data_IF_676349279186
#
_entry.id   IF_676349279186
#
_cell.length_a   1.000
_cell.length_b   1.000
_cell.length_c   1.000
_cell.angle_alpha   90.00
_cell.angle_beta   90.00
_cell.angle_gamma   90.00
#
_symmetry.space_group_name_H-M   'P 1'
#
loop_
_entity.id
_entity.type
_entity.pdbx_description
1 polymer ?
#
# COMPACT_ATOMS: atom_id res chain seq x y z
N UNK A 1 66.41 -25.97 -21.31
CA UNK A 1 64.54 -26.77 -20.42
C UNK A 1 64.14 -25.08 -20.58
N UNK A 2 62.86 -25.79 -20.84
CA UNK A 2 61.83 -24.74 -21.02
C UNK A 2 61.21 -24.87 -20.02
N UNK A 3 60.33 -23.28 -19.53
CA UNK A 3 59.44 -22.92 -19.21
C UNK A 3 59.49 -21.50 -18.97
N UNK A 4 58.55 -20.59 -19.70
CA UNK A 4 57.02 -20.21 -19.36
C UNK A 4 56.86 -18.61 -18.76
N UNK A 5 56.86 -17.83 -19.55
CA UNK A 5 56.27 -16.81 -19.60
C UNK A 5 54.84 -16.81 -18.78
N UNK A 6 54.73 -16.56 -17.54
CA UNK A 6 53.18 -16.57 -16.79
C UNK A 6 52.72 -15.23 -16.84
N UNK A 7 52.07 -14.72 -17.57
CA UNK A 7 50.98 -13.45 -17.36
C UNK A 7 50.11 -13.34 -16.38
N UNK A 8 49.97 -12.36 -15.44
CA UNK A 8 48.94 -12.48 -14.17
C UNK A 8 47.79 -12.41 -14.91
N UNK A 9 46.83 -13.10 -15.10
CA UNK A 9 45.62 -12.65 -15.66
C UNK A 9 44.90 -11.68 -14.81
N UNK A 10 44.92 -10.24 -15.79
CA UNK A 10 44.14 -9.11 -14.70
C UNK A 10 42.79 -9.79 -15.08
N UNK A 11 42.23 -10.22 -14.19
CA UNK A 11 40.50 -10.40 -14.23
C UNK A 11 40.20 -8.80 -14.04
N UNK A 12 39.64 -8.84 -15.37
CA UNK A 12 38.59 -7.24 -15.62
C UNK A 12 37.55 -7.72 -14.37
N UNK A 13 37.28 -7.11 -13.07
CA UNK A 13 36.01 -6.34 -12.40
C UNK A 13 35.02 -5.67 -13.51
N UNK A 14 34.83 -6.45 -14.57
CA UNK A 14 33.64 -5.23 -14.92
C UNK A 14 32.70 -5.39 -13.39
N UNK A 15 32.57 -4.93 -12.79
CA UNK A 15 31.23 -4.39 -11.88
C UNK A 15 30.12 -3.97 -12.58
N UNK A 16 29.47 -5.06 -13.43
CA UNK A 16 28.10 -4.63 -13.69
C UNK A 16 27.33 -4.23 -12.34
N UNK A 17 27.49 -2.84 -12.50
CA UNK A 17 26.28 -2.30 -11.67
C UNK A 17 24.95 -2.68 -12.32
N UNK A 18 24.69 -3.75 -11.68
CA UNK A 18 23.13 -4.04 -11.21
C UNK A 18 22.30 -2.84 -10.76
N UNK A 19 21.87 -2.14 -11.27
CA UNK A 19 21.15 -0.73 -11.24
C UNK A 19 19.92 -1.27 -10.44
N UNK A 20 20.22 -2.46 -8.98
CA UNK A 20 19.19 -2.63 -8.21
C UNK A 20 19.21 -1.05 -7.41
N UNK A 21 17.33 -0.14 -8.18
CA UNK A 21 16.93 0.33 -7.75
C UNK A 21 17.29 0.64 -5.87
N UNK A 22 18.44 1.80 -5.52
CA UNK A 22 18.94 1.81 -3.90
C UNK A 22 17.39 2.00 -3.20
N UNK A 23 17.34 0.70 -2.43
CA UNK A 23 16.42 0.69 -1.92
C UNK A 23 16.32 2.36 -0.52
N UNK A 24 15.93 2.99 -0.73
CA UNK A 24 15.69 4.38 -0.15
C UNK A 24 14.86 4.32 1.31
N UNK A 25 15.20 4.15 2.48
CA UNK A 25 14.50 4.22 3.29
C UNK A 25 13.44 5.18 3.66
N UNK A 26 14.10 6.49 3.60
CA UNK A 26 13.18 7.75 3.69
C UNK A 26 12.06 8.06 2.67
N UNK A 27 12.31 7.50 1.37
CA UNK A 27 11.21 7.53 0.24
C UNK A 27 10.41 6.21 0.36
N UNK A 28 10.71 5.14 0.85
CA UNK A 28 9.73 4.30 1.03
C UNK A 28 8.33 4.89 2.47
N UNK A 29 9.29 5.64 3.14
CA UNK A 29 8.27 6.23 4.23
C UNK A 29 7.45 7.02 4.04
N UNK A 30 8.15 7.83 3.20
CA UNK A 30 7.06 8.84 2.76
C UNK A 30 6.09 8.31 1.73
N UNK A 31 6.46 7.35 0.97
CA UNK A 31 5.12 6.77 0.02
C UNK A 31 4.57 6.04 1.42
N UNK A 32 4.90 5.19 2.43
CA UNK A 32 3.71 4.66 3.55
C UNK A 32 2.94 5.05 3.76
N UNK A 33 3.59 7.02 4.05
CA UNK A 33 2.74 7.63 5.17
C UNK A 33 2.04 8.20 3.63
N UNK A 34 2.13 8.53 2.93
CA UNK A 34 1.36 8.75 1.43
C UNK A 34 -0.05 8.00 1.50
N UNK A 35 0.46 6.46 1.36
CA UNK A 35 -0.55 5.32 1.19
C UNK A 35 -1.67 5.25 2.55
N UNK A 36 -1.11 5.40 3.50
CA UNK A 36 -2.41 5.50 4.64
C UNK A 36 -2.95 6.78 4.34
N UNK A 37 -2.64 7.76 4.07
CA UNK A 37 -3.29 8.87 4.20
C UNK A 37 -4.68 8.95 3.08
N UNK A 38 -4.74 7.94 1.76
CA UNK A 38 -5.09 7.50 0.61
C UNK A 38 -5.94 6.07 1.10
N UNK A 39 -5.75 5.98 2.28
CA UNK A 39 -6.04 4.55 2.76
C UNK A 39 -6.14 3.49 1.70
N UNK A 40 -4.65 3.15 1.48
CA UNK A 40 -4.12 2.27 0.43
C UNK A 40 -3.18 1.59 1.70
N UNK A 41 -3.86 0.87 2.81
CA UNK A 41 -3.32 -0.25 3.48
C UNK A 41 -1.86 -1.28 3.06
N UNK A 42 -2.66 -1.97 1.86
CA UNK A 42 -1.61 -2.94 1.79
C UNK A 42 -0.16 -1.92 0.92
N UNK A 43 -0.68 -1.22 0.25
CA UNK A 43 0.65 -0.50 -0.51
C UNK A 43 1.63 0.28 0.81
N UNK A 44 0.69 1.14 1.76
CA UNK A 44 1.13 0.73 3.05
C UNK A 44 2.46 0.07 3.59
N UNK A 45 2.03 -1.22 3.93
CA UNK A 45 2.15 -2.41 4.63
C UNK A 45 3.60 -2.81 3.34
N UNK A 46 3.63 -2.94 2.43
CA UNK A 46 4.87 -3.02 1.91
C UNK A 46 5.80 -2.05 0.94
N UNK A 47 5.81 -1.17 1.82
CA UNK A 47 6.91 0.24 1.78
C UNK A 47 7.56 0.41 2.95
N UNK A 48 6.70 0.05 3.92
CA UNK A 48 7.36 -0.40 5.35
C UNK A 48 7.78 -1.64 5.44
N UNK A 49 7.78 -2.64 4.76
CA UNK A 49 8.41 -3.84 5.29
C UNK A 49 9.78 -3.24 4.14
N UNK A 50 9.71 -2.78 3.13
CA UNK A 50 10.76 -2.57 2.75
C UNK A 50 12.19 -1.83 3.39
N UNK A 51 11.62 -1.15 3.98
CA UNK A 51 12.20 -0.08 5.10
C UNK A 51 12.85 -1.37 5.86
N UNK A 52 11.68 -1.82 6.49
CA UNK A 52 12.81 -2.69 7.41
C UNK A 52 14.16 -4.21 6.71
N UNK A 53 13.24 -4.51 5.81
CA UNK A 53 14.32 -5.61 4.95
C UNK A 53 15.63 -4.56 4.83
N UNK A 54 15.73 -3.19 4.61
CA UNK A 54 17.16 -2.74 4.53
C UNK A 54 17.74 -2.54 5.61
N UNK A 55 17.32 -3.34 6.75
CA UNK A 55 18.01 -3.68 7.88
C UNK A 55 18.31 -1.88 8.62
N UNK A 56 19.38 -1.94 8.92
CA UNK A 56 20.04 -1.05 9.86
C UNK A 56 19.88 0.58 9.05
N UNK A 57 18.49 1.13 9.51
CA UNK A 57 18.23 2.64 8.66
C UNK A 57 17.53 3.56 10.07
N UNK A 58 17.57 5.21 9.81
CA UNK A 58 16.78 6.03 10.97
C UNK A 58 15.22 5.49 10.86
N UNK A 59 14.54 5.16 9.92
CA UNK A 59 13.06 4.69 9.60
C UNK A 59 12.62 3.23 10.36
N UNK A 60 14.03 2.15 10.46
CA UNK A 60 13.14 0.62 10.94
C UNK A 60 12.32 0.75 11.83
N UNK A 61 12.89 1.39 13.03
CA UNK A 61 11.69 1.28 14.46
C UNK A 61 10.58 2.06 14.09
N UNK A 62 10.47 2.83 13.13
CA UNK A 62 9.36 4.20 12.92
C UNK A 62 8.76 2.19 11.69
N UNK A 63 8.77 2.22 10.97
CA UNK A 63 8.48 0.80 10.20
C UNK A 63 8.15 -0.17 11.18
N UNK A 64 8.85 -0.32 11.68
CA UNK A 64 8.29 -1.77 12.69
C UNK A 64 7.37 -1.39 13.47
N UNK A 65 7.11 -0.42 14.47
CA UNK A 65 5.44 -0.10 14.86
C UNK A 65 4.63 -0.05 14.26
N UNK A 66 5.06 -0.02 12.66
CA UNK A 66 3.40 0.23 12.11
C UNK A 66 2.87 -1.38 11.60
N UNK A 67 4.00 -1.83 11.50
CA UNK A 67 3.73 -3.68 10.95
C UNK A 67 3.41 -4.97 11.81
N UNK A 68 3.35 -4.11 12.79
CA UNK A 68 3.23 -5.28 14.20
C UNK A 68 4.74 -5.90 14.59
N UNK A 69 5.74 -5.67 14.36
CA UNK A 69 7.44 -5.76 14.70
C UNK A 69 7.04 -4.95 16.44
N UNK A 70 7.42 -5.57 17.66
CA UNK A 70 7.06 -5.48 18.83
C UNK A 70 5.86 -5.31 19.46
N UNK A 71 4.27 -5.57 18.69
CA UNK A 71 3.50 -5.41 19.61
C UNK A 71 2.67 -4.35 19.23
N UNK A 72 2.93 -3.21 18.84
CA UNK A 72 2.28 -1.70 18.76
C UNK A 72 1.47 -2.06 17.36
N UNK A 73 1.50 -2.43 16.26
CA UNK A 73 0.29 -2.69 15.17
C UNK A 73 -0.22 -1.28 14.99
N UNK A 74 0.42 -0.21 14.37
CA UNK A 74 0.06 0.84 14.09
C UNK A 74 -0.92 1.30 13.23
N UNK A 75 -0.18 0.24 12.02
CA UNK A 75 -0.72 -0.09 10.41
C UNK A 75 -2.29 -0.06 10.73
N UNK A 76 -2.48 -1.13 11.96
CA UNK A 76 -3.65 -2.24 12.04
C UNK A 76 -4.99 -0.72 12.86
N UNK A 77 -4.23 -0.44 13.23
CA UNK A 77 -5.39 0.80 14.07
C UNK A 77 -5.81 1.50 13.36
N UNK A 78 -4.65 2.31 12.80
CA UNK A 78 -5.17 3.37 11.90
C UNK A 78 -6.02 2.76 10.34
N UNK A 79 -5.49 2.20 10.66
CA UNK A 79 -6.97 1.60 8.89
C UNK A 79 -7.86 1.17 9.67
N UNK A 80 -8.26 0.31 11.02
CA UNK A 80 -9.63 0.02 11.28
C UNK A 80 -10.70 1.62 11.31
N UNK A 81 -9.64 2.63 12.25
CA UNK A 81 -10.29 3.80 12.36
C UNK A 81 -10.38 4.67 11.19
N UNK A 82 -9.86 4.56 10.29
CA UNK A 82 -10.09 5.13 9.06
C UNK A 82 -10.72 4.20 7.83
N UNK A 83 -11.03 3.42 7.81
CA UNK A 83 -12.08 2.65 7.14
C UNK A 83 -13.20 2.52 7.52
N UNK A 84 -13.68 2.55 8.58
CA UNK A 84 -15.07 3.34 9.41
C UNK A 84 -15.62 4.61 8.35
N UNK A 85 -14.68 5.51 8.47
CA UNK A 85 -15.08 6.93 8.20
C UNK A 85 -15.10 6.92 6.68
N UNK A 86 -14.17 6.72 5.86
CA UNK A 86 -14.29 6.33 4.76
C UNK A 86 -15.18 5.69 4.08
N UNK A 87 -15.54 4.68 4.48
CA UNK A 87 -16.49 3.64 3.96
C UNK A 87 -18.10 4.21 4.15
N UNK A 88 -18.23 4.69 5.16
CA UNK A 88 -19.25 6.16 5.50
C UNK A 88 -19.04 7.10 4.71
N UNK A 89 -18.53 8.00 4.35
CA UNK A 89 -18.21 8.99 3.83
C UNK A 89 -18.59 8.42 1.78
N UNK A 90 -17.94 7.18 1.49
CA UNK A 90 -18.33 6.85 0.28
C UNK A 90 -19.92 5.99 0.13
N UNK A 91 -20.05 5.20 0.74
CA UNK A 91 -21.37 5.22 0.74
C UNK A 91 -22.45 6.86 0.41
N UNK A 92 -22.30 7.16 1.36
CA UNK A 92 -23.10 8.40 1.55
C UNK A 92 -22.74 9.16 -0.11
N UNK A 93 -21.85 9.09 -0.74
CA UNK A 93 -21.49 10.09 -1.94
C UNK A 93 -22.17 9.07 -2.86
N UNK A 94 -22.21 7.66 -3.02
CA UNK A 94 -22.52 6.91 -4.12
C UNK A 94 -23.91 7.16 -3.99
N UNK A 95 -24.66 7.15 -2.37
CA UNK A 95 -26.36 7.27 -2.46
C UNK A 95 -26.51 8.42 -3.09
N UNK A 96 -25.67 9.77 -3.28
CA UNK A 96 -25.83 11.29 -3.59
C UNK A 96 -25.96 10.65 -4.99
N UNK A 97 -25.04 9.68 -5.96
CA UNK A 97 -24.93 10.03 -7.17
C UNK A 97 -26.34 8.92 -7.88
N UNK A 98 -26.49 8.15 -7.04
CA UNK A 98 -27.88 7.51 -7.48
C UNK A 98 -29.00 7.88 -7.32
N UNK A 99 -28.95 9.20 -6.31
CA UNK A 99 -30.76 9.78 -6.41
C UNK A 99 -30.27 10.67 -7.42
N UNK A 100 -29.05 11.84 -7.72
CA UNK A 100 -28.49 12.48 -8.95
C UNK A 100 -29.20 11.76 -10.36
N UNK A 101 -28.58 10.30 -10.24
CA UNK A 101 -28.93 9.66 -11.57
C UNK A 101 -30.48 9.89 -11.70
N UNK A 102 -31.30 8.80 -10.71
CA UNK A 102 -32.30 9.33 -10.68
C UNK A 102 -33.75 10.46 -11.20
N UNK A 103 -32.48 12.12 -11.24
CA UNK A 103 -33.75 12.73 -11.64
C UNK A 103 -32.98 13.39 -12.81
N UNK A 104 -31.61 12.88 -13.52
CA UNK A 104 -30.95 13.30 -14.51
C UNK A 104 -32.03 12.41 -15.84
N UNK A 105 -32.37 13.28 -17.12
CA UNK A 105 -33.15 12.64 -17.68
C UNK A 105 -32.29 12.77 -19.28
N UNK A 106 -30.72 13.19 -19.20
CA UNK A 106 -29.92 12.67 -19.80
C UNK A 106 -29.32 11.53 -19.91
N UNK A 107 -29.56 10.26 -20.63
CA UNK A 107 -29.01 9.21 -20.62
C UNK A 107 -27.47 9.19 -20.67
N UNK A 108 -26.90 9.67 -21.03
CA UNK A 108 -25.01 9.66 -21.10
C UNK A 108 -25.22 10.24 -19.60
N UNK A 109 -25.17 10.83 -18.99
CA UNK A 109 -24.85 11.64 -17.87
C UNK A 109 -25.34 10.54 -16.68
N UNK A 110 -26.59 10.06 -17.04
CA UNK A 110 -27.07 9.11 -15.99
C UNK A 110 -26.36 7.73 -15.75
N UNK A 111 -26.07 7.51 -16.96
CA UNK A 111 -25.01 6.13 -17.10
C UNK A 111 -23.42 6.53 -16.59
N UNK A 112 -23.00 7.76 -16.47
CA UNK A 112 -22.26 8.44 -15.98
C UNK A 112 -21.99 8.47 -14.48
N UNK A 113 -22.81 8.82 -13.75
CA UNK A 113 -23.31 8.90 -12.36
C UNK A 113 -23.67 7.70 -11.83
N UNK A 114 -24.34 6.25 -12.30
CA UNK A 114 -24.42 4.90 -11.91
C UNK A 114 -23.24 4.64 -11.81
N UNK A 115 -22.31 4.35 -13.09
CA UNK A 115 -20.70 4.07 -13.07
C UNK A 115 -20.26 4.75 -12.17
N UNK A 116 -20.11 6.14 -11.62
CA UNK A 116 -19.28 6.40 -10.53
C UNK A 116 -20.20 5.67 -8.96
N UNK A 117 -21.15 5.86 -8.74
CA UNK A 117 -21.82 4.94 -7.90
C UNK A 117 -21.14 3.69 -7.43
N UNK A 118 -21.96 2.91 -8.73
CA UNK A 118 -20.83 1.70 -9.06
C UNK A 118 -19.51 1.64 -8.38
N UNK A 119 -18.78 2.00 -9.08
CA UNK A 119 -17.01 2.19 -8.41
C UNK A 119 -17.14 2.85 -6.84
N UNK A 120 -17.78 3.70 -6.30
CA UNK A 120 -17.35 3.83 -5.02
C UNK A 120 -18.16 2.57 -4.36
N UNK A 121 -19.18 1.93 -4.24
CA UNK A 121 -19.78 0.62 -4.09
C UNK A 121 -18.56 -0.62 -4.38
N UNK A 122 -17.88 -0.63 -5.05
CA UNK A 122 -16.55 -1.17 -5.09
C UNK A 122 -15.94 -1.11 -4.41
N UNK A 123 -15.42 -0.07 -4.49
CA UNK A 123 -14.33 0.08 -3.47
C UNK A 123 -14.86 0.29 -1.92
N UNK A 124 -16.17 0.18 -1.41
CA UNK A 124 -16.35 -0.39 -0.01
C UNK A 124 -16.43 -1.08 0.35
N UNK A 125 -16.42 -2.31 -0.94
CA UNK A 125 -16.52 -3.72 -0.43
C UNK A 125 -15.09 -4.11 -0.80
N UNK A 126 -14.36 -3.63 -1.50
CA UNK A 126 -12.91 -3.77 -1.51
C UNK A 126 -12.30 -3.74 0.17
N UNK A 127 -12.73 -2.16 0.56
CA UNK A 127 -12.31 -1.76 1.86
C UNK A 127 -12.59 -2.82 2.75
N UNK A 128 -14.14 -3.23 3.02
CA UNK A 128 -14.74 -4.12 3.80
C UNK A 128 -13.80 -5.31 3.80
N UNK A 129 -13.63 -6.57 3.03
CA UNK A 129 -12.84 -7.60 2.79
C UNK A 129 -11.48 -7.07 3.01
N UNK A 130 -10.69 -6.21 2.89
CA UNK A 130 -9.35 -5.52 3.65
C UNK A 130 -9.62 -5.39 4.92
N UNK A 131 -10.66 -4.80 5.67
CA UNK A 131 -11.18 -4.44 7.46
C UNK A 131 -11.38 -6.24 7.51
N UNK A 132 -11.60 -6.84 7.27
CA UNK A 132 -12.28 -8.18 7.74
C UNK A 132 -11.23 -9.26 7.65
N UNK A 133 -10.67 -9.00 6.36
CA UNK A 133 -9.11 -9.93 6.64
C UNK A 133 -8.20 -9.82 7.65
N UNK A 134 -8.57 -8.71 7.97
CA UNK A 134 -7.29 -8.11 8.69
C UNK A 134 -7.59 -8.26 10.66
N UNK A 135 -9.18 -8.38 10.75
CA UNK A 135 -9.47 -8.66 12.04
C UNK A 135 -9.23 -10.06 11.71
N UNK A 136 -9.54 -10.53 10.73
CA UNK A 136 -9.36 -11.79 11.28
C UNK A 136 -8.19 -12.40 11.21
N UNK A 137 -7.50 -12.12 11.23
CA UNK A 137 -5.95 -12.34 11.67
C UNK A 137 -5.55 -12.23 12.84
N UNK A 138 -6.42 -11.41 13.75
CA UNK A 138 -6.22 -11.05 14.77
C UNK A 138 -7.74 -11.84 16.05
N UNK A 139 -8.07 -12.84 15.50
CA UNK A 139 -9.45 -13.35 15.82
C UNK A 139 -10.81 -12.45 16.43
N UNK A 140 -10.54 -11.38 15.64
CA UNK A 140 -11.87 -10.50 15.72
C UNK A 140 -12.57 -10.70 14.79
N UNK A 141 -13.88 -10.70 15.53
CA UNK A 141 -14.95 -10.80 14.42
C UNK A 141 -15.13 -9.85 13.23
N UNK A 142 -15.38 -9.95 11.96
CA UNK A 142 -15.77 -8.74 11.06
C UNK A 142 -17.33 -8.61 11.37
N UNK A 143 -18.20 -6.99 11.42
CA UNK A 143 -19.41 -6.64 12.23
C UNK A 143 -19.95 -5.53 10.26
#
# INVERSE_FOLDING_TARGET
>A
MKSRLVIPLTAMLTFMSVHGCANNPARDYQTAQTAMKTGDYASARKHFAKIIQAGQNPYFNLAADYINIGGKDLLFKQMVQHYEKLISAEYSAADALVEQAKKTDNKEEKAKLERQARGLLEDIIAKKKELCNELAKRNIECK
#
